data_IF_360146696362
#
_entry.id   IF_360146696362
#
_cell.length_a   1.000
_cell.length_b   1.000
_cell.length_c   1.000
_cell.angle_alpha   90.00
_cell.angle_beta   90.00
_cell.angle_gamma   90.00
#
_symmetry.space_group_name_H-M   'P 1'
#
loop_
_entity.id
_entity.type
_entity.pdbx_description
1 polymer ?
#
# COMPACT_ATOMS: atom_id res chain seq x y z
N UNK A 1 26.83 7.95 18.58
CA UNK A 1 26.11 8.27 19.10
C UNK A 1 24.45 9.05 18.50
N UNK A 2 23.07 8.84 19.33
CA UNK A 2 22.03 8.93 18.47
C UNK A 2 21.47 8.86 19.60
N UNK A 3 21.13 8.40 20.77
CA UNK A 3 20.25 7.97 21.77
C UNK A 3 19.29 9.50 21.44
N UNK A 4 19.79 10.30 21.27
CA UNK A 4 18.84 11.60 21.72
C UNK A 4 17.91 12.56 20.80
N UNK A 5 17.84 11.98 19.73
CA UNK A 5 17.49 12.75 18.77
C UNK A 5 15.72 11.87 18.25
N UNK A 6 15.47 10.93 18.66
CA UNK A 6 14.12 10.13 18.55
C UNK A 6 12.58 11.16 19.22
N UNK A 7 13.16 11.91 19.94
CA UNK A 7 12.03 11.92 20.91
C UNK A 7 11.04 13.50 19.82
N UNK A 8 11.49 13.45 19.18
CA UNK A 8 10.91 15.29 18.51
C UNK A 8 9.36 14.27 17.57
N UNK A 9 9.94 13.24 16.88
CA UNK A 9 8.80 12.76 16.09
C UNK A 9 7.86 11.75 16.65
N UNK A 10 8.31 10.92 17.84
CA UNK A 10 7.00 10.26 18.43
C UNK A 10 5.92 11.07 18.99
N UNK A 11 4.89 9.77 18.61
CA UNK A 11 3.51 10.61 19.63
C UNK A 11 3.86 10.30 20.73
N UNK A 12 3.04 11.39 21.36
CA UNK A 12 3.16 11.21 22.84
C UNK A 12 2.45 9.67 23.49
N UNK A 13 2.23 9.26 24.43
CA UNK A 13 1.60 8.38 25.44
C UNK A 13 0.19 8.94 25.23
N UNK A 14 0.05 9.93 25.67
CA UNK A 14 -1.18 10.69 25.26
C UNK A 14 -1.85 10.62 24.33
N UNK A 15 -1.55 10.89 23.52
CA UNK A 15 -1.76 11.18 22.09
C UNK A 15 -2.00 9.66 21.29
N UNK A 16 -1.12 8.53 21.81
CA UNK A 16 -1.71 6.94 21.50
C UNK A 16 -2.86 6.99 22.69
N UNK A 17 -2.83 7.37 23.69
CA UNK A 17 -4.19 7.32 24.16
C UNK A 17 -5.21 7.73 23.97
N UNK A 18 -5.44 9.00 23.21
CA UNK A 18 -6.57 9.57 22.44
C UNK A 18 -6.80 9.43 21.22
N UNK A 19 -5.84 8.77 20.38
CA UNK A 19 -6.73 8.34 18.79
C UNK A 19 -6.86 6.54 19.12
N UNK A 20 -8.05 6.49 18.41
CA UNK A 20 -9.03 5.37 18.46
C UNK A 20 -8.16 4.57 17.55
N UNK A 21 -7.29 5.20 16.41
CA UNK A 21 -6.45 3.49 15.49
C UNK A 21 -5.28 3.63 16.27
N UNK A 22 -4.43 4.96 16.92
CA UNK A 22 -3.25 4.02 17.01
C UNK A 22 -3.55 3.36 18.42
N UNK A 23 -4.58 3.67 19.46
CA UNK A 23 -4.68 2.78 20.65
C UNK A 23 -4.39 1.53 20.58
N UNK A 24 -5.17 1.00 19.32
CA UNK A 24 -4.95 -0.28 19.04
C UNK A 24 -4.01 -0.87 18.85
N UNK A 25 -2.65 -0.17 18.49
CA UNK A 25 -1.57 -0.79 18.14
C UNK A 25 -0.67 -0.58 19.77
N UNK A 26 -1.26 -0.17 20.88
CA UNK A 26 -0.63 0.12 22.28
C UNK A 26 0.70 0.51 21.78
N UNK A 27 1.71 -0.08 23.04
CA UNK A 27 2.86 0.57 23.05
C UNK A 27 3.67 0.14 21.58
N UNK A 28 3.24 -0.11 20.46
CA UNK A 28 3.96 -0.65 19.49
C UNK A 28 3.96 0.49 18.57
N UNK A 29 3.12 1.76 18.87
CA UNK A 29 2.91 2.69 18.24
C UNK A 29 3.99 3.62 19.04
N UNK A 30 4.65 3.36 20.26
CA UNK A 30 6.24 4.32 20.55
C UNK A 30 7.01 3.82 19.95
N UNK A 31 7.40 3.29 19.04
CA UNK A 31 8.34 2.79 18.61
C UNK A 31 8.87 4.03 17.72
N UNK A 32 10.14 4.51 18.03
CA UNK A 32 10.82 5.74 17.49
C UNK A 32 11.11 5.10 15.48
N UNK A 33 11.40 4.07 15.37
CA UNK A 33 11.68 3.51 13.92
C UNK A 33 10.32 3.91 13.20
N UNK A 34 9.08 3.46 13.63
CA UNK A 34 7.95 3.88 12.39
C UNK A 34 7.74 5.32 11.95
N UNK A 35 8.27 6.39 13.12
CA UNK A 35 7.77 7.91 12.82
C UNK A 35 9.17 8.61 11.91
N UNK A 36 10.12 7.68 12.06
CA UNK A 36 11.56 8.50 11.58
C UNK A 36 11.63 7.93 10.00
N UNK A 37 12.44 9.15 9.54
CA UNK A 37 12.72 8.97 7.91
C UNK A 37 14.09 8.27 7.78
N UNK A 38 14.28 7.30 7.38
CA UNK A 38 15.61 6.86 7.27
C UNK A 38 15.55 6.32 5.46
N UNK A 39 16.43 6.07 5.42
CA UNK A 39 16.32 4.85 3.58
C UNK A 39 15.53 3.72 3.93
N UNK A 40 15.95 2.74 5.28
CA UNK A 40 15.46 1.50 5.41
C UNK A 40 13.96 1.48 5.13
N UNK A 41 13.82 2.38 6.37
CA UNK A 41 12.15 2.55 6.53
C UNK A 41 11.36 3.26 5.75
N UNK A 42 11.84 4.19 4.86
CA UNK A 42 10.91 4.34 3.61
C UNK A 42 11.09 3.41 2.60
N UNK A 43 11.86 3.12 2.30
CA UNK A 43 12.06 1.74 1.16
C UNK A 43 11.01 0.90 1.96
N UNK A 44 10.98 0.32 3.04
CA UNK A 44 9.84 -0.83 3.58
C UNK A 44 8.44 -0.27 3.37
N UNK A 45 8.16 1.01 4.08
CA UNK A 45 7.14 1.64 3.94
C UNK A 45 6.00 1.76 2.41
N UNK A 46 7.62 2.11 1.72
CA UNK A 46 6.73 2.48 0.15
C UNK A 46 6.92 0.78 -0.26
N UNK A 47 7.25 -0.54 0.26
CA UNK A 47 6.96 -1.30 -0.44
C UNK A 47 5.53 -2.39 0.13
N UNK A 48 5.48 -1.99 1.47
CA UNK A 48 4.45 -2.53 2.05
C UNK A 48 2.69 -1.51 1.98
N UNK A 49 2.71 -0.43 1.78
CA UNK A 49 1.90 0.74 1.57
C UNK A 49 1.24 0.47 -0.14
N UNK A 50 2.37 0.57 -1.03
CA UNK A 50 1.94 0.61 -2.29
C UNK A 50 1.50 -1.07 -3.08
N UNK A 51 2.23 -2.01 -2.08
CA UNK A 51 1.76 -3.46 -2.54
C UNK A 51 0.10 -3.30 -1.74
N UNK A 52 -0.11 -2.80 -0.08
CA UNK A 52 -1.81 -3.28 0.33
C UNK A 52 -2.59 -2.16 -0.24
N UNK A 53 -2.06 -1.23 -1.06
CA UNK A 53 -2.80 0.04 -1.40
C UNK A 53 -3.22 0.26 -2.74
N UNK A 54 -3.06 -0.95 -3.67
CA UNK A 54 -3.26 -1.23 -4.74
C UNK A 54 -4.08 -2.36 -4.58
N UNK A 55 -4.51 -2.86 -3.25
CA UNK A 55 -5.90 -4.22 -3.85
C UNK A 55 -7.00 -3.28 -2.89
N UNK A 56 -7.99 -3.56 -3.71
CA UNK A 56 -8.95 -2.85 -3.49
C UNK A 56 -9.92 -4.41 -1.62
N UNK A 57 -9.15 -4.28 -0.93
CA UNK A 57 -9.65 -4.86 0.50
C UNK A 57 -10.25 -3.59 1.45
N UNK A 58 -11.31 -4.15 1.83
CA UNK A 58 -11.36 -3.43 3.32
C UNK A 58 -10.84 -3.58 4.46
N UNK A 59 -10.53 -2.60 4.78
CA UNK A 59 -9.77 -2.55 6.37
C UNK A 59 -8.31 -3.10 5.69
N UNK A 60 -7.71 -2.27 4.63
CA UNK A 60 -6.00 -2.93 3.88
C UNK A 60 -5.19 -1.90 4.86
N UNK A 61 -6.07 -0.80 5.51
CA UNK A 61 -5.04 0.30 6.67
C UNK A 61 -4.87 -0.69 7.75
N UNK A 62 -5.51 -1.59 7.70
CA UNK A 62 -5.24 -2.33 9.58
C UNK A 62 -3.64 -3.57 9.09
N UNK A 63 -4.01 -3.70 7.78
CA UNK A 63 -3.09 -4.87 7.38
C UNK A 63 -1.56 -4.07 6.49
N UNK A 64 -1.85 -2.82 6.91
CA UNK A 64 -0.56 -1.92 6.48
C UNK A 64 -0.08 -1.37 7.94
N UNK A 65 -0.60 -1.13 8.43
CA UNK A 65 -0.43 -1.10 9.82
C UNK A 65 0.30 -2.61 10.30
N UNK A 66 0.11 -3.40 10.72
CA UNK A 66 0.42 -4.70 11.07
C UNK A 66 1.82 -5.07 10.49
N UNK A 67 2.11 -5.09 8.79
CA UNK A 67 3.38 -5.38 7.92
C UNK A 67 4.35 -4.13 8.79
N UNK A 68 3.89 -2.92 8.63
CA UNK A 68 4.84 -1.78 9.16
C UNK A 68 5.57 -2.33 10.79
N UNK A 69 4.99 -2.45 11.62
CA UNK A 69 5.23 -3.19 12.86
C UNK A 69 6.29 -4.31 12.57
N UNK A 70 5.60 -4.93 11.91
CA UNK A 70 6.48 -6.75 11.88
C UNK A 70 7.87 -6.41 11.03
N UNK A 71 7.77 -5.34 10.37
CA UNK A 71 8.88 -4.99 9.35
C UNK A 71 9.81 -3.78 9.61
N UNK A 72 9.51 -2.89 10.65
CA UNK A 72 9.68 -1.34 11.16
C UNK A 72 9.89 -0.93 9.78
N UNK A 73 8.59 -0.34 9.45
CA UNK A 73 8.54 0.61 8.46
C UNK A 73 7.94 1.73 9.01
N UNK A 74 8.04 3.02 8.11
CA UNK A 74 7.99 4.52 8.04
C UNK A 74 6.48 4.18 8.20
N UNK A 75 5.68 4.34 9.62
CA UNK A 75 3.57 4.23 9.60
C UNK A 75 3.21 5.45 8.80
N UNK A 76 3.35 7.00 9.05
CA UNK A 76 2.79 7.52 7.75
C UNK A 76 2.99 7.49 6.38
N UNK A 77 3.80 6.95 6.00
CA UNK A 77 4.49 7.16 4.61
C UNK A 77 3.29 6.09 4.19
N UNK A 78 3.24 5.25 4.57
CA UNK A 78 2.65 3.94 4.34
C UNK A 78 1.66 3.80 4.49
N UNK A 79 0.71 4.84 5.76
CA UNK A 79 -0.72 4.96 5.52
C UNK A 79 -1.00 5.99 4.42
N UNK A 80 -0.30 6.60 4.31
CA UNK A 80 -0.58 8.00 2.63
C UNK A 80 -0.81 6.47 1.36
N UNK A 81 0.18 5.91 1.66
CA UNK A 81 0.02 5.17 0.00
C UNK A 81 -1.48 3.99 0.14
N UNK A 82 -2.16 3.87 1.12
CA UNK A 82 -3.40 3.28 1.14
C UNK A 82 -4.31 4.05 0.46
N UNK A 83 -3.76 5.20 -0.20
CA UNK A 83 -5.08 6.20 -1.06
C UNK A 83 -4.47 5.74 -2.32
N UNK A 84 -3.17 4.94 -2.86
CA UNK A 84 -3.22 4.71 -3.99
C UNK A 84 -4.53 4.33 -4.82
N UNK A 85 -5.34 3.80 -4.03
CA UNK A 85 -6.67 3.56 -5.20
C UNK A 85 -7.55 4.24 -4.77
N UNK A 86 -7.52 5.64 -5.77
CA UNK A 86 -8.70 6.47 -5.60
C UNK A 86 -9.47 6.21 -7.10
N UNK A 87 -10.49 7.71 -6.81
CA UNK A 87 -11.23 7.37 -8.09
C UNK A 87 -10.03 7.64 -9.00
N UNK A 88 -9.39 8.52 -9.69
CA UNK A 88 -8.35 8.74 -10.71
C UNK A 88 -7.86 7.54 -11.07
N UNK A 89 -7.35 6.81 -10.15
CA UNK A 89 -6.53 5.42 -10.49
C UNK A 89 -7.51 4.22 -10.34
N UNK A 90 -8.17 4.07 -10.03
CA UNK A 90 -8.88 2.65 -9.72
C UNK A 90 -9.46 1.87 -10.68
N UNK A 91 -9.25 2.74 -12.10
CA UNK A 91 -9.43 2.72 -13.18
C UNK A 91 -8.48 1.70 -13.93
N UNK A 92 -7.20 2.77 -13.95
CA UNK A 92 -6.27 1.99 -14.77
C UNK A 92 -5.69 0.52 -13.89
N UNK A 93 -5.76 0.93 -12.23
CA UNK A 93 -5.68 -0.47 -12.11
C UNK A 93 -6.07 -1.57 -12.22
N UNK A 94 -7.53 -1.41 -12.30
CA UNK A 94 -8.52 -2.41 -12.23
C UNK A 94 -7.90 -3.17 -13.40
N UNK A 95 -7.91 -2.45 -14.87
CA UNK A 95 -7.83 -2.22 -16.23
C UNK A 95 -7.07 -3.29 -16.33
N UNK A 96 -5.29 -3.08 -15.71
CA UNK A 96 -4.02 -3.62 -15.89
C UNK A 96 -3.69 -4.78 -15.11
N UNK A 97 -4.21 -5.41 -13.87
CA UNK A 97 -4.60 -6.35 -13.17
C UNK A 97 -5.47 -7.33 -13.88
N UNK A 98 -6.66 -7.04 -15.21
CA UNK A 98 -7.30 -7.00 -15.68
C UNK A 98 -6.81 -8.21 -16.43
N UNK A 99 -6.41 -7.49 -17.57
CA UNK A 99 -5.16 -7.54 -18.50
C UNK A 99 -4.46 -8.55 -17.79
N UNK A 100 -3.56 -8.68 -17.17
CA UNK A 100 -2.76 -9.67 -16.63
C UNK A 100 -3.13 -10.91 -16.16
N UNK A 101 -4.55 -10.95 -15.61
CA UNK A 101 -5.23 -12.12 -15.50
C UNK A 101 -5.16 -13.24 -16.69
N UNK A 102 -6.22 -11.73 -17.42
CA UNK A 102 -6.42 -12.95 -18.79
C UNK A 102 -5.36 -13.48 -19.32
N UNK A 103 -3.99 -12.75 -19.35
CA UNK A 103 -2.88 -13.67 -20.16
C UNK A 103 -2.60 -14.95 -19.37
N UNK A 104 -2.47 -15.03 -18.18
CA UNK A 104 -2.38 -15.96 -16.91
C UNK A 104 -3.45 -17.11 -17.41
N UNK A 105 -5.03 -16.78 -16.96
CA UNK A 105 -5.75 -17.67 -17.45
C UNK A 105 -6.42 -17.87 -19.00
N UNK A 106 -5.89 -17.33 -19.69
CA UNK A 106 -5.50 -17.54 -21.37
C UNK A 106 -7.13 -17.26 -21.97
N UNK A 107 -7.21 -16.72 -21.28
CA UNK A 107 -9.05 -15.58 -21.63
C UNK A 107 -9.05 -14.63 -22.69
N UNK A 108 -9.79 -14.64 -23.84
CA UNK A 108 -9.71 -13.72 -25.03
C UNK A 108 -10.07 -12.26 -23.47
N UNK A 109 -8.97 -11.34 -24.73
CA UNK A 109 -9.04 -9.75 -23.51
C UNK A 109 -10.93 -9.04 -23.96
N UNK A 110 -10.65 -7.99 -23.08
CA UNK A 110 -12.27 -7.39 -23.06
C UNK A 110 -12.88 -6.79 -24.29
N UNK A 111 -13.57 -7.08 -23.94
CA UNK A 111 -15.19 -6.06 -25.14
C UNK A 111 -15.29 -4.45 -23.51
N UNK A 112 -15.45 -3.78 -23.92
CA UNK A 112 -16.04 -2.56 -23.40
C UNK A 112 -16.92 -2.97 -22.24
N UNK A 113 -17.94 -4.13 -22.32
CA UNK A 113 -19.03 -4.62 -21.45
C UNK A 113 -18.59 -5.15 -20.16
N UNK A 114 -17.56 -6.04 -20.14
CA UNK A 114 -16.49 -7.05 -19.11
C UNK A 114 -15.91 -6.01 -18.45
N UNK A 115 -14.78 -4.64 -18.88
CA UNK A 115 -14.75 -3.40 -17.71
C UNK A 115 -15.66 -3.12 -16.94
N UNK A 116 -16.69 -2.77 -17.56
CA UNK A 116 -18.44 -2.11 -17.24
C UNK A 116 -18.42 -2.75 -16.08
N UNK A 117 -18.72 -4.27 -16.07
CA UNK A 117 -18.79 -5.49 -15.52
C UNK A 117 -18.24 -5.12 -14.23
N UNK A 118 -16.58 -5.26 -14.57
CA UNK A 118 -15.95 -5.61 -13.62
C UNK A 118 -16.19 -4.63 -12.20
N UNK A 119 -16.04 -2.87 -12.98
CA UNK A 119 -16.13 -2.03 -12.08
C UNK A 119 -17.32 -1.77 -11.57
N UNK A 120 -18.33 -2.42 -11.61
CA UNK A 120 -19.88 -2.44 -11.23
C UNK A 120 -19.67 -3.53 -10.20
N UNK A 121 -19.20 -4.85 -10.25
CA UNK A 121 -18.64 -5.64 -8.99
C UNK A 121 -18.13 -5.26 -8.18
N UNK A 122 -16.59 -4.64 -8.18
CA UNK A 122 -16.18 -3.95 -7.32
C UNK A 122 -16.61 -2.58 -6.74
N UNK A 123 -17.19 -2.16 -7.35
CA UNK A 123 -18.38 -1.10 -6.66
C UNK A 123 -19.06 -1.42 -5.65
N UNK A 124 -19.69 -2.42 -6.30
CA UNK A 124 -20.94 -2.87 -5.62
C UNK A 124 -20.31 -4.24 -3.84
N UNK A 125 -19.07 -4.01 -4.95
CA UNK A 125 -18.63 -5.32 -3.46
C UNK A 125 -17.87 -4.30 -2.14
N UNK A 126 -17.05 -3.10 -2.82
CA UNK A 126 -16.82 -2.02 -1.86
C UNK A 126 -18.26 -1.40 -1.05
N UNK A 127 -19.36 -1.03 -1.61
CA UNK A 127 -20.10 -0.65 -1.21
C UNK A 127 -21.50 -1.68 0.27
N UNK A 128 -21.03 -2.82 -0.37
CA UNK A 128 -21.52 -3.77 0.77
C UNK A 128 -20.61 -4.54 1.18
N UNK A 129 -19.75 -3.90 1.71
CA UNK A 129 -18.53 -4.39 2.53
C UNK A 129 -17.57 -6.01 2.50
N UNK A 130 -17.94 -6.17 1.22
CA UNK A 130 -17.81 -7.89 1.08
C UNK A 130 -19.06 -8.50 0.57
N UNK A 131 -20.22 -8.24 1.16
CA UNK A 131 -21.35 -9.15 0.61
C UNK A 131 -22.17 -8.69 -0.29
N UNK A 132 -22.42 -10.05 -1.20
CA UNK A 132 -23.38 -9.98 -2.49
C UNK A 132 -23.19 -10.78 -3.39
N UNK A 133 -23.53 -11.14 -4.56
CA UNK A 133 -22.91 -11.96 -5.47
C UNK A 133 -22.03 -11.54 -6.03
N UNK A 134 -20.76 -12.04 -6.20
CA UNK A 134 -19.39 -12.10 -7.17
C UNK A 134 -19.33 -13.16 -7.79
N UNK A 135 -19.10 -12.68 -9.12
CA UNK A 135 -18.94 -13.89 -10.18
C UNK A 135 -17.24 -14.56 -10.12
N UNK A 136 -17.43 -15.26 -9.04
CA UNK A 136 -15.99 -16.27 -8.93
C UNK A 136 -15.15 -16.21 -10.45
N UNK A 137 -15.41 -16.86 -11.15
CA UNK A 137 -14.37 -16.46 -12.47
C UNK A 137 -14.08 -15.41 -12.59
N UNK A 138 -14.53 -14.35 -12.67
CA UNK A 138 -14.09 -13.20 -12.89
C UNK A 138 -13.16 -12.50 -11.76
N UNK A 139 -13.79 -12.70 -10.75
CA UNK A 139 -13.05 -12.27 -9.48
C UNK A 139 -11.78 -12.79 -9.53
N UNK A 140 -11.75 -14.41 -9.74
CA UNK A 140 -10.39 -14.60 -10.02
C UNK A 140 -9.01 -13.90 -10.89
N UNK A 141 -9.71 -13.65 -12.19
CA UNK A 141 -8.96 -13.55 -13.18
C UNK A 141 -8.18 -12.24 -12.90
N UNK A 142 -9.22 -10.97 -11.89
CA UNK A 142 -8.53 -9.86 -11.54
C UNK A 142 -8.21 -9.88 -10.25
N UNK A 143 -8.23 -10.92 -9.18
CA UNK A 143 -7.60 -11.04 -7.81
C UNK A 143 -5.97 -11.48 -8.15
N UNK A 144 -5.90 -12.06 -9.09
CA UNK A 144 -4.34 -12.72 -9.75
C UNK A 144 -3.82 -11.66 -10.07
N UNK A 145 -4.73 -11.08 -11.16
CA UNK A 145 -4.32 -9.70 -11.84
C UNK A 145 -3.32 -8.54 -10.47
N UNK A 146 -4.29 -8.31 -9.73
CA UNK A 146 -4.01 -6.95 -9.35
C UNK A 146 -3.22 -7.81 -7.89
N UNK A 147 -3.05 -8.82 -7.36
CA UNK A 147 -2.05 -9.33 -6.54
C UNK A 147 -0.13 -9.36 -7.50
N UNK A 148 -0.70 -9.63 -8.75
CA UNK A 148 0.75 -9.57 -9.69
C UNK A 148 1.34 -8.15 -9.91
N UNK A 149 0.35 -7.49 -10.09
CA UNK A 149 0.47 -5.97 -10.75
C UNK A 149 0.94 -5.01 -9.09
N UNK A 150 0.16 -5.55 -7.61
CA UNK A 150 0.61 -4.99 -6.33
C UNK A 150 1.93 -5.52 -6.06
N UNK A 151 2.36 -6.60 -6.48
CA UNK A 151 3.85 -7.16 -6.04
C UNK A 151 4.83 -6.43 -6.98
N UNK A 152 4.68 -6.53 -8.22
CA UNK A 152 5.79 -5.32 -9.22
C UNK A 152 5.75 -4.30 -8.77
N UNK A 153 4.92 -3.32 -8.58
CA UNK A 153 4.95 -1.57 -8.55
C UNK A 153 5.25 -1.52 -6.32
N UNK A 154 5.15 -2.57 -5.78
CA UNK A 154 5.53 -2.91 -4.60
C UNK A 154 7.35 -3.03 -4.76
N UNK A 155 7.88 -3.81 -5.32
CA UNK A 155 8.98 -4.08 -5.72
C UNK A 155 9.41 -2.82 -6.52
N UNK A 156 9.39 -2.38 -7.37
CA UNK A 156 9.29 -1.26 -7.87
C UNK A 156 9.60 0.22 -7.17
N UNK A 157 8.78 0.28 -6.45
CA UNK A 157 8.62 1.71 -5.60
C UNK A 157 9.87 0.96 -4.63
N UNK A 158 9.91 0.41 -3.65
CA UNK A 158 11.03 -0.12 -3.15
C UNK A 158 12.63 -0.04 -3.72
N UNK A 159 13.12 -0.21 -4.82
CA UNK A 159 13.63 -0.17 -5.70
C UNK A 159 14.24 1.33 -5.64
N UNK A 160 13.25 1.99 -6.55
CA UNK A 160 13.11 3.06 -7.15
C UNK A 160 13.41 4.23 -5.82
N UNK A 161 12.81 4.22 -4.43
CA UNK A 161 13.31 4.67 -3.50
C UNK A 161 14.56 4.71 -2.97
N UNK A 162 15.46 3.30 -2.98
CA UNK A 162 16.56 3.49 -2.94
C UNK A 162 17.56 4.16 -3.92
N UNK A 163 17.06 4.08 -4.86
CA UNK A 163 17.79 4.71 -6.02
C UNK A 163 17.51 6.36 -5.60
N UNK A 164 16.80 7.16 -5.60
CA UNK A 164 16.35 8.36 -5.45
C UNK A 164 17.50 8.66 -4.04
N UNK A 165 17.18 7.94 -3.00
CA UNK A 165 17.80 7.87 -2.20
C UNK A 165 19.83 8.27 -2.26
N UNK A 166 20.24 6.76 -2.92
CA UNK A 166 21.17 7.34 -3.35
C UNK A 166 21.92 8.36 -4.06
N UNK A 167 20.67 8.89 -5.43
CA UNK A 167 21.26 10.06 -5.85
C UNK A 167 21.12 11.53 -5.46
N UNK A 168 20.15 11.39 -3.82
CA UNK A 168 20.02 12.63 -3.18
C UNK A 168 21.54 13.03 -2.24
N UNK A 169 22.03 11.56 -1.94
CA UNK A 169 23.12 11.95 -1.37
C UNK A 169 24.84 12.05 -1.77
N UNK A 170 24.37 11.53 -3.33
CA UNK A 170 25.64 11.50 -4.09
C UNK A 170 25.81 13.28 -4.58
N UNK A 171 24.52 14.05 -4.80
CA UNK A 171 24.35 15.22 -5.36
C UNK A 171 25.00 15.81 -3.94
N UNK A 172 24.11 15.68 -2.67
CA UNK A 172 25.00 16.42 -1.82
C UNK A 172 26.21 16.24 -1.44
N UNK A 173 26.89 15.54 -1.96
CA UNK A 173 28.57 15.08 -1.10
C UNK A 173 28.89 15.57 -2.97
N UNK A 174 28.68 16.31 -4.33
CA UNK A 174 29.31 16.95 -4.96
C UNK A 174 29.21 18.48 -4.92
N UNK A 175 27.99 18.41 -3.75
CA UNK A 175 28.02 20.04 -3.34
C UNK A 175 28.98 20.53 -1.95
N UNK A 176 29.73 19.68 -1.74
CA UNK A 176 30.39 20.11 -0.20
C UNK A 176 32.23 20.18 -0.98
#
# INVERSE_FOLDING_TARGET
MTKRFYHRWLPSPDSVKNSKILKIFGDSALNPVLWYVNKKSISRAMLIGTFWGILPIPFHSVLIMLCVILFDANLPISLMLAWIMNPFTIIPILYFAFWIGTKIYNVHMINNEMILGILHQVVRWIKNLGHGYVDLSLAKILLTGLIIEAAIFAILAYFITRLVWQYHVYQKWQKR
#
